data_IF_047161415324
#
_entry.id   IF_047161415324
#
_cell.length_a   1.000
_cell.length_b   1.000
_cell.length_c   1.000
_cell.angle_alpha   90.00
_cell.angle_beta   90.00
_cell.angle_gamma   90.00
#
_symmetry.space_group_name_H-M   'P 1'
#
loop_
_entity.id
_entity.type
_entity.pdbx_description
1 polymer ?
#
# COMPACT_ATOMS: atom_id res chain seq x y z
N UNK A 1 21.35 1.18 -18.13
CA UNK A 1 20.47 1.70 -19.52
C UNK A 1 19.11 1.41 -19.21
N UNK A 2 17.95 2.28 -19.68
CA UNK A 2 16.68 2.94 -19.52
C UNK A 2 15.95 1.50 -20.36
N UNK A 3 14.52 0.76 -19.52
CA UNK A 3 13.84 -0.53 -20.24
C UNK A 3 13.69 -0.03 -21.99
N UNK A 4 13.69 -0.55 -22.79
CA UNK A 4 12.81 -0.99 -23.72
C UNK A 4 11.05 -1.07 -24.02
N UNK A 5 10.40 -1.16 -24.82
CA UNK A 5 9.30 -0.85 -24.54
C UNK A 5 8.53 -2.52 -24.58
N UNK A 6 9.24 -2.98 -25.26
CA UNK A 6 8.81 -4.42 -25.32
C UNK A 6 9.78 -4.85 -24.03
N UNK A 7 10.76 -4.59 -23.48
CA UNK A 7 10.79 -5.00 -22.06
C UNK A 7 9.84 -4.74 -21.13
N UNK A 8 10.02 -3.63 -21.08
CA UNK A 8 8.78 -2.72 -19.99
C UNK A 8 7.15 -3.61 -20.18
N UNK A 9 6.66 -4.27 -21.55
CA UNK A 9 5.66 -4.71 -21.88
C UNK A 9 5.61 -6.25 -20.58
N UNK A 10 6.85 -6.74 -21.23
CA UNK A 10 7.27 -8.00 -20.50
C UNK A 10 7.19 -8.40 -18.59
N UNK A 11 8.17 -7.20 -18.38
CA UNK A 11 7.60 -6.57 -16.72
C UNK A 11 6.34 -5.99 -16.38
N UNK A 12 5.91 -5.43 -17.31
CA UNK A 12 4.66 -5.39 -17.04
C UNK A 12 3.21 -6.28 -16.48
N UNK A 13 3.32 -7.49 -17.36
CA UNK A 13 2.86 -8.87 -17.69
C UNK A 13 2.73 -9.34 -16.60
N UNK A 14 4.15 -9.22 -15.61
CA UNK A 14 4.76 -9.97 -14.68
C UNK A 14 3.41 -9.05 -13.10
N UNK A 15 3.63 -7.52 -13.63
CA UNK A 15 2.83 -7.04 -12.54
C UNK A 15 1.64 -7.74 -12.54
N UNK A 16 0.78 -7.73 -14.08
CA UNK A 16 -0.98 -8.29 -13.97
C UNK A 16 -1.19 -9.60 -13.64
N UNK A 17 0.08 -10.70 -13.93
CA UNK A 17 0.00 -11.93 -13.69
C UNK A 17 -0.12 -12.06 -12.20
N UNK A 18 0.84 -11.11 -11.64
CA UNK A 18 0.26 -11.53 -9.96
C UNK A 18 -0.76 -11.03 -9.49
N UNK A 19 -1.50 -9.39 -9.88
CA UNK A 19 -2.61 -9.06 -9.87
C UNK A 19 -3.79 -10.44 -9.90
N UNK A 20 -3.33 -11.15 -10.86
CA UNK A 20 -4.75 -12.43 -11.02
C UNK A 20 -4.60 -13.16 -10.02
N UNK A 21 -3.37 -13.73 -9.81
CA UNK A 21 -3.11 -14.54 -8.70
C UNK A 21 -3.15 -14.23 -7.14
N UNK A 22 -3.99 -13.10 -6.92
CA UNK A 22 -4.81 -12.22 -5.63
C UNK A 22 -5.75 -13.29 -5.22
N UNK A 23 -6.23 -13.23 -5.80
CA UNK A 23 -7.13 -14.62 -6.02
C UNK A 23 -7.64 -15.90 -5.61
N UNK A 24 -5.89 -16.13 -5.10
CA UNK A 24 -6.29 -17.23 -4.22
C UNK A 24 -6.09 -17.30 -2.40
N UNK A 25 -6.66 -18.23 -1.87
CA UNK A 25 -7.59 -18.22 -0.69
C UNK A 25 -6.08 -19.02 0.04
N UNK A 26 -5.66 -18.42 1.50
CA UNK A 26 -4.86 -19.42 2.65
C UNK A 26 -5.62 -19.25 3.86
N UNK A 27 -6.04 -17.86 3.90
CA UNK A 27 -6.58 -17.59 5.39
C UNK A 27 -8.41 -17.94 5.66
N UNK A 28 -8.55 -17.12 4.56
CA UNK A 28 -10.03 -17.00 4.77
C UNK A 28 -11.30 -18.54 4.45
N UNK A 29 -10.53 -19.52 3.82
CA UNK A 29 -10.74 -21.15 3.81
C UNK A 29 -11.75 -21.71 5.06
N UNK A 30 -10.49 -21.50 5.59
CA UNK A 30 -11.16 -22.18 7.30
C UNK A 30 -11.96 -21.32 8.01
N UNK A 31 -12.00 -19.72 7.49
CA UNK A 31 -13.12 -18.83 8.81
C UNK A 31 -14.12 -18.90 8.29
N UNK A 32 -14.63 -18.93 7.12
CA UNK A 32 -15.81 -18.64 5.66
C UNK A 32 -17.09 -19.66 6.53
N UNK A 33 -16.95 -20.34 7.76
CA UNK A 33 -18.11 -21.25 8.32
C UNK A 33 -18.93 -20.73 9.70
N UNK A 34 -18.55 -18.99 9.71
CA UNK A 34 -18.81 -18.53 11.31
C UNK A 34 -19.91 -17.78 10.61
N UNK A 35 -20.52 -17.49 11.63
CA UNK A 35 -22.14 -17.01 11.49
C UNK A 35 -21.76 -15.59 11.91
N UNK A 36 -21.62 -14.18 10.94
CA UNK A 36 -21.19 -12.78 11.07
C UNK A 36 -21.75 -12.16 11.94
N UNK A 37 -23.21 -12.64 12.65
CA UNK A 37 -23.36 -12.22 14.06
C UNK A 37 -22.86 -12.49 14.92
N UNK A 38 -21.67 -13.48 15.31
CA UNK A 38 -21.25 -14.05 15.86
C UNK A 38 -20.21 -13.21 16.56
N UNK A 39 -19.26 -12.63 15.54
CA UNK A 39 -17.83 -11.86 15.66
C UNK A 39 -18.81 -10.21 16.06
N UNK A 40 -19.79 -10.08 15.79
CA UNK A 40 -20.00 -8.61 16.26
C UNK A 40 -20.78 -8.37 17.46
N UNK A 41 -21.00 -9.87 18.07
CA UNK A 41 -21.43 -9.68 19.44
C UNK A 41 -20.31 -9.96 20.65
N UNK A 42 -19.09 -10.48 20.01
CA UNK A 42 -18.13 -10.88 20.88
C UNK A 42 -16.46 -9.36 20.50
N UNK A 43 -17.15 -8.81 19.77
CA UNK A 43 -15.51 -7.46 19.91
C UNK A 43 -15.85 -6.54 21.05
N UNK A 44 -14.72 -6.88 22.02
CA UNK A 44 -14.92 -6.17 23.76
C UNK A 44 -14.79 -4.66 23.14
N UNK A 45 -15.22 -4.15 24.02
CA UNK A 45 -14.91 -2.13 23.99
C UNK A 45 -13.93 -1.86 24.06
N UNK A 46 -12.77 -2.60 24.33
CA UNK A 46 -10.74 -2.16 24.23
C UNK A 46 -10.90 -1.96 22.56
N UNK A 47 -11.26 -2.97 21.79
CA UNK A 47 -11.29 -3.13 20.42
C UNK A 47 -11.79 -1.69 19.61
N UNK A 48 -13.31 -1.36 19.97
CA UNK A 48 -13.80 -0.68 19.55
C UNK A 48 -13.39 1.08 19.69
N UNK A 49 -12.39 1.28 20.77
CA UNK A 49 -11.83 2.32 21.09
C UNK A 49 -10.92 1.80 20.35
N UNK A 50 -9.87 1.01 20.34
CA UNK A 50 -8.74 1.29 18.99
C UNK A 50 -9.14 1.73 17.87
N UNK A 51 -9.93 0.93 17.48
CA UNK A 51 -10.74 1.54 16.37
C UNK A 51 -10.79 3.18 15.73
N UNK A 52 -11.49 3.86 16.91
CA UNK A 52 -11.64 4.62 16.76
C UNK A 52 -10.35 5.91 16.76
N UNK A 53 -9.48 5.28 17.33
CA UNK A 53 -7.75 5.59 17.23
C UNK A 53 -7.29 5.26 15.80
N UNK A 54 -7.33 4.11 15.53
CA UNK A 54 -7.20 3.92 13.68
C UNK A 54 -7.24 4.98 12.79
N UNK A 55 -8.94 5.14 12.61
CA UNK A 55 -9.72 5.90 12.05
C UNK A 55 -9.69 7.41 12.05
N UNK A 56 -8.92 7.60 12.82
CA UNK A 56 -8.44 9.16 13.63
C UNK A 56 -7.45 9.44 12.94
N UNK A 57 -6.16 9.02 12.84
CA UNK A 57 -4.96 8.11 12.59
C UNK A 57 -4.64 8.66 10.78
N UNK A 58 -5.39 7.90 10.46
CA UNK A 58 -5.92 7.30 9.14
C UNK A 58 -6.57 8.95 8.49
N UNK A 59 -7.81 9.59 9.15
CA UNK A 59 -7.82 10.78 8.70
C UNK A 59 -6.66 11.58 8.95
N UNK A 60 -6.33 12.18 9.40
CA UNK A 60 -5.13 12.71 9.80
C UNK A 60 -4.07 12.79 8.38
N UNK A 61 -3.39 11.19 8.93
CA UNK A 61 -2.84 11.02 7.36
C UNK A 61 -3.21 11.48 6.42
N UNK A 62 -4.27 10.96 5.37
CA UNK A 62 -4.65 11.25 4.16
C UNK A 62 -4.62 12.91 4.36
N UNK A 63 -5.58 13.71 4.94
CA UNK A 63 -5.48 14.95 5.44
C UNK A 63 -4.24 15.92 5.23
N UNK A 64 -3.16 15.50 5.84
CA UNK A 64 -2.09 16.20 6.43
C UNK A 64 -0.29 15.34 5.99
N UNK A 65 -0.78 14.49 6.03
CA UNK A 65 0.55 13.19 6.27
C UNK A 65 1.32 12.51 7.54
N UNK A 66 0.21 13.17 8.33
CA UNK A 66 0.40 13.42 9.45
C UNK A 66 2.50 13.31 9.84
N UNK A 67 2.69 12.29 11.52
CA UNK A 67 4.00 11.89 11.72
C UNK A 67 4.51 11.00 10.76
N UNK A 68 3.52 10.73 10.29
CA UNK A 68 4.36 9.46 9.21
C UNK A 68 5.15 9.57 7.88
N UNK A 69 5.34 11.14 7.75
CA UNK A 69 6.06 11.62 6.38
C UNK A 69 7.30 11.22 6.07
N UNK A 70 7.70 9.92 5.08
CA UNK A 70 8.92 9.91 4.77
C UNK A 70 9.18 11.08 3.92
N UNK A 71 10.43 11.48 3.95
CA UNK A 71 11.16 12.59 3.37
C UNK A 71 12.13 11.69 1.88
N UNK A 72 11.52 12.72 1.05
CA UNK A 72 11.91 12.61 -0.35
C UNK A 72 13.82 12.32 -0.45
N UNK A 73 14.14 13.13 0.87
CA UNK A 73 15.68 13.09 1.39
C UNK A 73 15.95 11.30 1.38
N UNK A 74 15.35 10.74 2.07
CA UNK A 74 15.33 9.54 1.96
C UNK A 74 16.43 8.94 0.43
N UNK A 75 16.23 9.49 -0.66
CA UNK A 75 16.34 8.82 -2.25
C UNK A 75 17.91 8.30 -1.94
N UNK A 76 18.86 9.33 -0.97
CA UNK A 76 19.87 9.09 -1.46
C UNK A 76 20.38 7.70 -0.58
N UNK A 77 19.55 7.36 0.73
CA UNK A 77 19.81 5.82 1.57
C UNK A 77 19.54 5.21 0.60
N UNK A 78 18.54 5.02 -0.36
CA UNK A 78 18.10 4.11 -1.34
C UNK A 78 18.67 3.73 -2.35
N UNK A 79 19.69 5.05 -3.03
CA UNK A 79 20.45 4.99 -3.70
C UNK A 79 21.42 5.46 -3.90
N UNK A 80 22.75 4.71 -3.08
CA UNK A 80 23.55 5.56 -2.43
C UNK A 80 24.63 5.85 -3.35
N UNK A 81 24.58 4.84 -4.38
CA UNK A 81 25.32 5.08 -5.88
C UNK A 81 25.23 5.85 -7.15
N UNK A 82 24.03 6.84 -6.88
CA UNK A 82 23.67 7.07 -7.91
C UNK A 82 23.16 8.51 -7.36
N UNK A 83 23.64 9.48 -8.32
CA UNK A 83 23.32 11.28 -7.77
C UNK A 83 21.78 11.33 -8.04
N UNK A 84 21.03 10.61 -6.81
CA UNK A 84 19.33 10.77 -7.07
C UNK A 84 19.12 12.11 -5.85
N UNK A 85 18.82 13.11 -5.90
CA UNK A 85 18.52 13.76 -4.97
C UNK A 85 17.16 14.31 -4.71
N UNK A 86 16.80 13.90 -6.12
CA UNK A 86 15.07 14.78 -6.31
C UNK A 86 14.18 13.81 -6.79
N UNK A 87 12.85 13.71 -7.10
CA UNK A 87 11.89 12.64 -7.90
C UNK A 87 12.27 12.73 -8.88
N UNK A 88 12.89 13.80 -9.78
CA UNK A 88 12.54 13.41 -11.18
C UNK A 88 14.32 12.96 -11.82
N UNK A 89 15.23 13.05 -11.01
CA UNK A 89 16.06 12.00 -10.64
C UNK A 89 15.67 10.53 -11.34
N UNK A 90 14.74 9.79 -10.58
CA UNK A 90 14.22 8.55 -10.68
C UNK A 90 13.58 8.14 -12.36
N UNK A 91 13.46 9.45 -13.41
CA UNK A 91 13.33 9.33 -14.44
C UNK A 91 14.77 8.46 -15.39
N UNK A 92 15.96 8.51 -14.87
CA UNK A 92 17.04 8.13 -15.51
C UNK A 92 17.39 6.40 -14.84
N UNK A 93 16.59 6.10 -14.09
CA UNK A 93 16.75 5.27 -12.73
C UNK A 93 15.77 3.88 -13.72
N UNK A 94 16.58 2.81 -13.77
CA UNK A 94 16.08 1.48 -14.39
C UNK A 94 14.80 0.68 -13.63
N UNK A 95 13.98 0.59 -14.03
CA UNK A 95 12.34 -0.06 -12.83
C UNK A 95 13.72 -1.33 -12.45
N UNK A 96 14.41 -2.31 -13.11
CA UNK A 96 15.25 -3.10 -12.02
C UNK A 96 15.95 -2.40 -10.94
N UNK A 97 16.59 -1.19 -11.09
CA UNK A 97 17.32 -0.29 -10.11
C UNK A 97 16.38 0.03 -8.76
N UNK A 98 15.56 0.52 -9.64
CA UNK A 98 13.80 0.51 -8.29
C UNK A 98 13.54 -0.81 -7.60
N UNK A 99 13.84 -1.95 -8.28
CA UNK A 99 13.27 -3.45 -7.94
C UNK A 99 14.37 -3.73 -6.73
N UNK A 100 15.58 -3.41 -7.13
CA UNK A 100 16.82 -3.45 -6.32
C UNK A 100 16.89 -2.78 -5.35
N UNK A 101 16.68 -1.09 -4.88
CA UNK A 101 16.17 -0.58 -4.26
C UNK A 101 15.25 -0.82 -3.14
N UNK A 102 13.91 -1.18 -3.46
CA UNK A 102 12.75 -1.86 -2.56
C UNK A 102 13.13 -3.01 -1.80
N UNK A 103 13.84 -4.09 -2.78
CA UNK A 103 14.05 -4.94 -1.93
C UNK A 103 15.39 -4.89 -1.10
N UNK A 104 15.98 -3.82 -0.95
CA UNK A 104 17.02 -4.02 0.33
C UNK A 104 16.31 -3.36 1.60
N UNK A 105 15.11 -2.21 0.88
CA UNK A 105 14.41 -1.42 2.38
C UNK A 105 13.26 -2.85 2.78
N UNK A 106 12.98 -3.93 2.09
CA UNK A 106 11.75 -4.85 2.31
C UNK A 106 12.75 -5.57 3.14
N UNK A 107 14.02 -5.88 3.38
CA UNK A 107 14.83 -7.08 3.91
C UNK A 107 15.20 -6.60 5.32
N UNK A 108 15.71 -4.68 5.26
CA UNK A 108 15.93 -3.88 6.02
C UNK A 108 14.50 -4.21 6.90
N UNK A 109 13.94 -3.77 6.10
CA UNK A 109 12.00 -3.70 7.46
C UNK A 109 11.77 -5.20 8.10
N UNK A 110 11.98 -6.26 7.15
CA UNK A 110 11.57 -7.46 7.69
C UNK A 110 12.69 -7.78 8.73
N UNK A 111 14.14 -7.23 8.79
CA UNK A 111 14.99 -7.85 9.91
C UNK A 111 14.52 -6.87 11.41
N UNK A 112 14.01 -5.91 11.17
CA UNK A 112 13.94 -4.69 12.29
C UNK A 112 12.18 -5.51 12.64
N UNK A 113 11.36 -5.89 11.93
CA UNK A 113 10.26 -6.41 12.74
C UNK A 113 10.73 -7.94 13.07
N UNK A 114 11.81 -8.64 12.92
CA UNK A 114 12.12 -9.98 13.48
C UNK A 114 13.11 -9.55 14.94
N UNK A 115 13.43 -8.26 14.59
CA UNK A 115 14.51 -7.77 15.96
C UNK A 115 13.89 -7.65 16.85
N UNK A 116 13.36 -6.83 16.62
CA UNK A 116 11.56 -5.99 17.60
C UNK A 116 10.77 -7.22 18.20
N UNK A 117 10.61 -8.25 17.54
CA UNK A 117 9.74 -9.71 17.73
C UNK A 117 10.48 -9.97 18.86
N UNK A 118 12.07 -10.11 19.07
CA UNK A 118 12.97 -11.06 19.34
C UNK A 118 13.47 -10.43 20.92
N UNK A 119 13.82 -8.80 21.21
CA UNK A 119 14.41 -7.68 21.70
C UNK A 119 13.78 -8.09 22.88
N UNK A 120 12.82 -8.29 23.30
CA UNK A 120 11.83 -7.64 23.92
C UNK A 120 11.00 -8.91 25.51
N UNK A 121 12.01 -10.02 25.90
CA UNK A 121 12.64 -10.58 27.23
C UNK A 121 11.98 -11.95 27.05
N UNK A 122 12.82 -12.79 27.56
CA UNK A 122 12.73 -14.26 28.08
C UNK A 122 11.54 -14.92 28.02
N UNK A 123 11.24 -15.54 27.43
CA UNK A 123 9.96 -16.25 27.06
C UNK A 123 9.20 -16.57 25.36
N UNK A 124 9.93 -17.48 25.02
CA UNK A 124 9.93 -17.16 23.38
C UNK A 124 8.36 -17.12 22.88
N UNK A 125 8.22 -16.82 21.85
CA UNK A 125 6.88 -16.98 21.26
C UNK A 125 5.30 -15.89 20.57
N UNK A 126 5.39 -15.37 22.11
CA UNK A 126 4.20 -15.14 22.73
C UNK A 126 3.93 -13.24 23.13
N UNK A 127 4.75 -13.15 23.44
CA UNK A 127 4.78 -11.57 25.04
C UNK A 127 4.83 -10.55 24.32
N UNK A 128 4.21 -9.73 22.65
CA UNK A 128 4.79 -8.41 23.06
C UNK A 128 3.06 -8.26 21.72
N UNK A 129 2.14 -7.59 21.94
CA UNK A 129 1.08 -7.26 21.29
C UNK A 129 1.51 -5.67 20.85
N UNK A 130 2.51 -5.57 19.74
CA UNK A 130 2.45 -4.05 19.36
C UNK A 130 0.97 -3.65 18.91
N UNK A 131 1.71 -2.16 19.86
CA UNK A 131 0.31 -1.47 19.46
C UNK A 131 -0.16 -1.09 18.65
N UNK A 132 -1.62 -1.51 18.26
CA UNK A 132 -2.17 -1.75 17.01
C UNK A 132 -1.65 -0.06 15.82
N UNK A 133 -1.88 1.24 16.57
CA UNK A 133 -1.40 2.56 15.67
C UNK A 133 0.15 2.46 15.15
N UNK A 134 0.87 1.58 15.70
CA UNK A 134 2.22 1.70 15.98
C UNK A 134 2.63 0.75 14.99
N UNK A 135 1.70 -0.48 14.68
CA UNK A 135 2.16 -1.46 13.69
C UNK A 135 1.45 -0.47 11.95
N UNK A 136 0.24 0.00 12.50
CA UNK A 136 -0.23 0.77 11.35
C UNK A 136 0.66 1.93 11.08
N UNK A 137 1.21 2.80 11.80
CA UNK A 137 2.23 3.66 11.69
C UNK A 137 3.50 2.86 10.61
N UNK A 138 4.16 1.98 11.18
CA UNK A 138 5.08 1.31 10.30
C UNK A 138 4.52 0.87 8.91
N UNK A 139 3.39 0.41 8.81
CA UNK A 139 2.99 0.13 7.15
C UNK A 139 2.76 1.05 6.91
N UNK A 140 2.19 2.49 6.81
CA UNK A 140 1.92 3.58 6.24
C UNK A 140 3.47 3.55 5.81
N UNK A 141 4.79 3.95 6.61
CA UNK A 141 5.80 4.18 6.37
C UNK A 141 6.23 3.46 5.44
N UNK A 142 6.29 2.11 5.85
CA UNK A 142 7.06 0.97 4.78
C UNK A 142 6.17 1.59 3.34
N UNK A 143 5.16 1.58 3.17
CA UNK A 143 4.40 2.18 1.51
C UNK A 143 5.05 3.31 1.06
N UNK A 144 4.86 4.38 1.96
CA UNK A 144 5.75 5.75 1.84
C UNK A 144 7.44 5.51 1.10
N UNK A 145 8.14 4.76 1.91
CA UNK A 145 9.36 4.42 1.50
C UNK A 145 9.72 3.69 0.04
N UNK A 146 8.62 2.93 -0.03
CA UNK A 146 8.25 2.13 -1.34
C UNK A 146 7.94 3.24 -2.27
N UNK A 147 7.55 3.66 -2.42
CA UNK A 147 6.43 5.02 -3.01
C UNK A 147 7.39 6.42 -3.38
N UNK A 148 8.40 6.67 -2.57
CA UNK A 148 9.72 7.56 -2.85
C UNK A 148 10.76 6.90 -3.58
N UNK A 149 10.87 5.29 -3.51
CA UNK A 149 11.81 4.28 -4.54
C UNK A 149 11.21 4.54 -5.95
N UNK A 150 10.22 4.56 -6.08
CA UNK A 150 9.56 4.35 -7.90
C UNK A 150 8.96 5.76 -7.87
N UNK A 151 9.45 6.70 -7.48
CA UNK A 151 9.31 8.22 -7.84
C UNK A 151 7.98 9.04 -7.59
N UNK A 152 7.38 8.05 -6.51
CA UNK A 152 5.69 9.22 -5.67
C UNK A 152 6.20 10.02 -4.62
N UNK A 153 5.93 11.11 -4.67
CA UNK A 153 5.55 11.88 -3.64
C UNK A 153 4.65 11.51 -2.25
N UNK A 154 5.41 11.37 -1.22
CA UNK A 154 4.14 10.83 -0.31
C UNK A 154 3.00 12.19 0.15
N UNK A 155 3.97 13.23 0.31
CA UNK A 155 3.19 14.52 0.63
C UNK A 155 2.13 14.44 -0.77
N UNK A 156 2.00 14.74 -1.82
CA UNK A 156 0.85 14.17 -2.33
C UNK A 156 -0.65 13.17 -2.00
N UNK A 157 -1.59 14.40 -1.67
CA UNK A 157 -2.95 13.59 -1.27
C UNK A 157 -3.62 12.46 -1.86
N UNK A 158 -3.39 12.77 -3.85
CA UNK A 158 -3.83 11.56 -4.32
C UNK A 158 -2.46 10.14 -3.86
N UNK A 159 -1.76 10.59 -3.95
CA UNK A 159 -0.50 9.45 -3.17
C UNK A 159 -0.80 8.55 -1.86
N UNK A 160 -1.12 9.73 -0.63
CA UNK A 160 -2.07 9.33 0.96
C UNK A 160 -3.25 8.24 0.59
N UNK A 161 -4.11 8.72 -0.38
CA UNK A 161 -5.00 8.13 -1.13
C UNK A 161 -4.40 6.48 -1.48
N UNK A 162 -2.94 6.54 -2.55
CA UNK A 162 -3.33 5.01 -3.12
C UNK A 162 -2.81 4.32 -1.75
N UNK A 163 -1.67 4.97 -0.64
CA UNK A 163 -1.04 4.43 0.07
C UNK A 163 -2.49 3.57 1.29
N UNK A 164 -3.10 4.15 1.32
CA UNK A 164 -4.47 3.74 1.92
C UNK A 164 -5.36 2.62 1.21
N UNK A 165 -5.10 2.64 -0.31
CA UNK A 165 -5.95 1.75 -0.98
C UNK A 165 -4.67 0.45 -0.49
N UNK A 166 -3.91 0.39 -0.66
CA UNK A 166 -3.24 -1.00 -1.10
C UNK A 166 -3.05 -1.37 0.58
N UNK A 167 -3.24 -0.83 1.94
CA UNK A 167 -3.22 -0.74 2.86
C UNK A 167 -4.95 -1.66 3.08
N UNK A 168 -5.95 -0.89 2.14
CA UNK A 168 -6.51 -1.57 2.12
C UNK A 168 -7.12 -3.18 1.11
N UNK A 169 -6.08 -3.33 0.77
CA UNK A 169 -6.00 -4.19 -0.52
C UNK A 169 -5.22 -5.68 0.33
N UNK A 170 -4.60 -5.38 1.02
CA UNK A 170 -4.06 -6.66 1.71
C UNK A 170 -4.09 -7.00 2.85
N UNK A 171 -5.74 -6.65 3.36
CA UNK A 171 -6.65 -6.53 4.40
C UNK A 171 -8.03 -6.78 3.91
N UNK A 172 -7.91 -6.89 2.43
CA UNK A 172 -9.52 -7.38 1.57
C UNK A 172 -9.69 -8.83 1.52
N UNK A 173 -10.56 -9.18 1.01
CA UNK A 173 -11.18 -10.64 0.80
C UNK A 173 -11.04 -10.48 -0.87
N UNK A 174 -11.26 -11.70 -1.60
CA UNK A 174 -11.06 -11.54 -3.42
C UNK A 174 -11.77 -10.25 -3.93
N UNK A 175 -13.45 -10.29 -3.31
CA UNK A 175 -14.27 -9.41 -3.71
C UNK A 175 -13.76 -8.19 -3.42
N UNK A 176 -13.26 -7.44 -2.75
CA UNK A 176 -12.53 -6.15 -1.73
C UNK A 176 -11.57 -5.89 -2.63
N UNK A 177 -10.36 -6.88 -2.63
CA UNK A 177 -8.91 -6.91 -3.57
C UNK A 177 -9.52 -6.29 -5.00
N UNK A 178 -10.48 -6.79 -5.96
CA UNK A 178 -10.65 -6.73 -6.90
C UNK A 178 -11.33 -5.12 -7.09
N UNK A 179 -12.51 -4.82 -6.14
CA UNK A 179 -13.07 -3.51 -6.30
C UNK A 179 -11.60 -2.35 -6.28
N UNK A 180 -10.76 -3.09 -5.40
CA UNK A 180 -9.62 -2.30 -4.92
C UNK A 180 -8.81 -1.82 -5.87
N UNK A 181 -8.66 -2.78 -6.53
CA UNK A 181 -7.64 -2.74 -8.47
C UNK A 181 -8.39 -1.75 -8.87
N UNK A 182 -9.58 -1.81 -9.31
CA UNK A 182 -10.58 -1.55 -10.03
C UNK A 182 -9.99 0.55 -9.70
N UNK A 183 -10.29 0.34 -8.27
CA UNK A 183 -10.11 1.83 -8.20
C UNK A 183 -8.45 2.28 -8.29
N UNK A 184 -7.59 1.51 -7.61
CA UNK A 184 -6.43 2.11 -8.63
C UNK A 184 -6.13 2.53 -9.80
N UNK A 185 -6.65 1.69 -10.55
CA UNK A 185 -6.40 1.56 -12.28
C UNK A 185 -7.09 3.26 -12.39
N UNK A 186 -7.97 3.52 -11.99
CA UNK A 186 -8.75 4.79 -12.12
C UNK A 186 -7.85 6.22 -11.77
N UNK A 187 -7.10 5.90 -10.44
CA UNK A 187 -6.64 7.02 -9.63
C UNK A 187 -5.62 8.00 -10.72
N UNK A 188 -4.79 7.22 -11.75
CA UNK A 188 -4.13 7.60 -12.57
C UNK A 188 -5.02 8.07 -14.43
N UNK A 189 -6.23 7.76 -14.22
CA UNK A 189 -6.97 7.63 -14.90
C UNK A 189 -6.98 8.85 -16.05
N UNK A 190 -6.37 8.96 -17.36
CA UNK A 190 -6.67 10.45 -18.22
C UNK A 190 -8.27 11.29 -17.84
N UNK A 191 -8.99 10.56 -17.27
CA UNK A 191 -10.47 11.18 -17.11
C UNK A 191 -10.51 11.58 -15.85
N UNK A 192 -10.66 12.71 -15.87
CA UNK A 192 -10.94 13.51 -14.34
C UNK A 192 -11.96 13.49 -13.85
N UNK A 193 -13.36 13.06 -14.40
CA UNK A 193 -14.22 12.46 -13.41
C UNK A 193 -14.51 11.40 -13.06
N UNK A 194 -13.91 10.95 -13.44
CA UNK A 194 -13.38 8.88 -12.37
C UNK A 194 -12.41 9.41 -11.65
N UNK A 195 -11.23 9.79 -11.63
CA UNK A 195 -10.28 10.66 -10.60
C UNK A 195 -11.41 11.23 -9.94
N UNK A 196 -11.84 12.16 -9.94
CA UNK A 196 -12.95 13.14 -8.61
C UNK A 196 -13.88 12.06 -8.47
N UNK A 197 -14.16 11.45 -8.49
CA UNK A 197 -14.98 10.15 -8.27
C UNK A 197 -13.92 9.48 -7.04
N UNK A 198 -13.59 8.97 -7.38
CA UNK A 198 -12.27 8.02 -6.36
C UNK A 198 -11.83 9.28 -5.08
N UNK A 199 -11.25 10.49 -5.73
CA UNK A 199 -10.73 11.38 -4.69
C UNK A 199 -12.04 11.71 -3.50
N UNK A 200 -13.32 12.40 -4.30
CA UNK A 200 -14.57 12.62 -3.49
C UNK A 200 -15.00 11.64 -2.94
N UNK A 201 -15.18 10.39 -3.01
CA UNK A 201 -15.77 9.12 -2.64
C UNK A 201 -14.24 9.04 -1.00
N UNK A 202 -13.33 9.49 -1.12
CA UNK A 202 -12.29 9.50 -0.11
C UNK A 202 -12.01 10.77 0.72
N UNK A 203 -12.42 11.99 0.11
CA UNK A 203 -12.68 13.43 0.72
C UNK A 203 -13.77 13.42 1.44
N UNK A 204 -14.87 12.95 1.05
CA UNK A 204 -16.34 12.57 2.32
C UNK A 204 -15.91 11.22 3.17
N UNK A 205 -15.07 10.76 3.09
CA UNK A 205 -14.58 9.51 3.59
C UNK A 205 -14.62 10.07 5.06
N UNK A 206 -14.46 10.43 5.59
CA UNK A 206 -14.35 11.28 7.47
C UNK A 206 -15.92 11.30 7.75
N UNK A 207 -16.39 12.07 6.57
CA UNK A 207 -17.88 12.38 6.76
C UNK A 207 -19.06 10.94 6.53
N UNK A 208 -18.45 10.16 5.82
CA UNK A 208 -18.72 8.86 5.45
C UNK A 208 -18.87 7.87 6.77
N UNK A 209 -17.30 7.65 7.42
CA UNK A 209 -16.96 7.48 8.28
C UNK A 209 -17.97 7.59 9.86
N UNK A 210 -17.93 9.19 9.79
CA UNK A 210 -18.72 9.51 10.76
C UNK A 210 -20.29 9.30 10.91
N UNK A 211 -20.81 9.49 9.34
CA UNK A 211 -22.41 9.38 9.43
C UNK A 211 -22.43 7.47 9.00
N UNK A 212 -21.56 6.91 9.00
CA UNK A 212 -21.95 5.48 8.63
C UNK A 212 -21.51 5.02 10.01
N UNK A 213 -20.67 5.35 10.60
CA UNK A 213 -20.47 4.51 12.06
C UNK A 213 -21.68 4.01 12.90
N UNK A 214 -22.81 4.90 12.45
CA UNK A 214 -24.09 4.57 12.91
C UNK A 214 -24.86 3.84 12.04
N UNK A 215 -24.99 3.15 11.02
CA UNK A 215 -25.65 2.69 9.69
C UNK A 215 -24.73 1.26 9.22
N UNK A 216 -25.25 0.78 9.79
CA UNK A 216 -24.78 -1.04 9.11
C UNK A 216 -24.28 -1.21 7.94
N UNK A 217 -23.51 -0.46 7.11
CA UNK A 217 -22.74 -1.03 6.17
C UNK A 217 -21.14 -1.28 6.26
N UNK A 218 -20.90 -0.24 7.60
CA UNK A 218 -18.82 -0.50 8.10
C UNK A 218 -19.01 -2.11 8.65
N UNK A 219 -19.85 -2.26 9.41
CA UNK A 219 -20.35 -3.71 10.16
C UNK A 219 -19.06 -5.17 8.92
N UNK A 220 -19.34 -4.64 7.65
CA UNK A 220 -18.73 -5.76 6.97
C UNK A 220 -17.00 -5.54 6.68
N UNK A 221 -16.84 -4.58 6.74
CA UNK A 221 -15.48 -4.05 6.45
C UNK A 221 -14.58 -4.46 7.90
N UNK A 222 -14.98 -4.42 8.70
CA UNK A 222 -14.34 -3.90 10.33
C UNK A 222 -14.39 -5.88 10.42
N UNK A 223 -15.23 -6.55 10.05
CA UNK A 223 -15.74 -8.09 10.51
C UNK A 223 -14.75 -8.66 9.70
N UNK A 224 -13.95 -8.11 8.48
CA UNK A 224 -12.76 -8.51 7.83
C UNK A 224 -11.41 -8.56 8.17
N UNK A 225 -11.13 -7.52 9.31
CA UNK A 225 -9.98 -7.93 9.95
C UNK A 225 -10.39 -8.93 11.03
N UNK A 226 -9.27 -9.89 10.77
CA UNK A 226 -9.07 -10.64 11.85
C UNK A 226 -8.51 -10.24 12.91
N UNK A 227 -9.16 -9.90 13.75
CA UNK A 227 -8.75 -9.78 15.13
C UNK A 227 -7.99 -10.45 15.50
N UNK A 228 -6.52 -9.98 15.58
CA UNK A 228 -5.82 -11.10 15.68
C UNK A 228 -3.99 -10.33 16.15
N UNK A 229 -4.29 -8.85 16.95
CA UNK A 229 -3.25 -8.35 17.53
C UNK A 229 -3.21 -9.19 19.19
N UNK A 230 -4.05 -10.09 19.72
CA UNK A 230 -4.31 -10.36 21.08
C UNK A 230 -4.15 -11.81 20.78
N UNK A 231 -3.98 -12.72 20.01
CA UNK A 231 -3.49 -13.99 19.84
C UNK A 231 -2.76 -14.53 19.61
N UNK A 232 -1.67 -13.42 18.55
CA UNK A 232 -0.68 -14.62 17.35
C UNK A 232 0.54 -13.71 17.67
N UNK A 233 2.02 -13.48 18.79
CA UNK A 233 2.71 -12.99 18.57
C UNK A 233 3.63 -12.80 17.16
N UNK A 234 5.06 -12.69 17.67
CA UNK A 234 5.80 -11.79 16.80
C UNK A 234 5.73 -12.01 15.52
N UNK A 235 5.31 -13.66 14.94
CA UNK A 235 5.55 -13.91 13.91
C UNK A 235 4.46 -13.39 12.90
N UNK A 236 3.28 -12.78 13.35
CA UNK A 236 2.15 -11.86 12.63
C UNK A 236 2.44 -10.80 12.09
N UNK A 237 3.58 -10.04 13.12
CA UNK A 237 4.29 -8.76 12.33
C UNK A 237 4.96 -8.93 11.13
N UNK A 238 5.81 -10.30 11.21
CA UNK A 238 6.56 -10.10 9.89
C UNK A 238 5.89 -10.51 8.98
N UNK A 239 4.86 -11.50 9.01
CA UNK A 239 3.86 -11.79 7.61
C UNK A 239 2.89 -10.60 7.19
N UNK A 240 2.85 -9.70 7.86
CA UNK A 240 2.00 -8.51 7.41
C UNK A 240 2.78 -7.31 7.07
N UNK A 241 3.94 -7.05 7.37
CA UNK A 241 4.54 -6.16 6.83
C UNK A 241 5.00 -6.71 5.35
N UNK A 242 5.34 -8.13 5.17
CA UNK A 242 5.43 -8.77 3.93
C UNK A 242 4.87 -8.74 3.34
N UNK A 243 3.80 -9.25 3.18
CA UNK A 243 2.46 -9.07 2.14
C UNK A 243 2.24 -7.99 1.88
N UNK A 244 2.08 -7.04 2.77
CA UNK A 244 2.08 -4.94 2.42
C UNK A 244 3.73 -5.27 1.56
N UNK A 245 4.48 -5.47 1.86
CA UNK A 245 5.72 -4.69 1.31
C UNK A 245 5.56 -5.38 -0.53
N UNK A 246 5.05 -6.85 -0.35
CA UNK A 246 4.79 -7.13 -1.83
C UNK A 246 3.67 -6.52 -2.92
N UNK A 247 2.52 -6.04 -2.13
CA UNK A 247 1.25 -5.31 -2.17
C UNK A 247 1.79 -4.05 -3.16
N UNK A 248 2.68 -3.66 -2.00
CA UNK A 248 3.39 -2.43 -2.14
C UNK A 248 3.95 -1.89 -3.53
N UNK A 249 5.45 -3.15 -3.82
CA UNK A 249 6.28 -3.39 -4.44
C UNK A 249 5.30 -3.26 -5.77
N UNK A 250 4.94 -4.07 -6.12
CA UNK A 250 3.99 -4.93 -7.13
C UNK A 250 2.64 -3.70 -7.69
N UNK A 251 1.89 -3.17 -7.12
CA UNK A 251 1.44 -1.95 -7.45
C UNK A 251 1.68 -0.28 -7.98
N UNK A 252 3.33 -0.07 -6.94
CA UNK A 252 3.88 0.66 -7.79
C UNK A 252 5.02 0.69 -8.94
N UNK A 253 5.60 -0.53 -8.67
CA UNK A 253 5.72 -0.54 -9.92
C UNK A 253 5.13 -1.08 -11.30
N UNK A 254 3.70 -1.77 -10.95
CA UNK A 254 3.05 -1.77 -12.44
C UNK A 254 2.74 0.02 -12.95
N UNK A 255 2.23 0.67 -11.96
CA UNK A 255 2.23 2.25 -12.02
C UNK A 255 3.43 3.02 -12.66
N UNK A 256 4.43 2.64 -12.73
CA UNK A 256 5.92 3.41 -12.78
C UNK A 256 5.89 2.91 -14.25
N UNK A 257 5.64 1.41 -14.61
CA UNK A 257 5.99 1.08 -15.66
C UNK A 257 4.55 1.22 -16.75
N UNK A 258 3.46 1.71 -16.33
CA UNK A 258 2.68 1.77 -17.29
C UNK A 258 2.98 3.49 -17.76
N UNK A 259 3.32 4.33 -16.66
CA UNK A 259 3.71 5.63 -16.64
C UNK A 259 4.78 6.21 -18.06
N UNK A 260 6.14 5.32 -17.62
CA UNK A 260 7.15 4.84 -18.92
C UNK A 260 6.59 4.62 -20.50
N UNK A 261 5.59 3.72 -20.31
CA UNK A 261 5.14 3.34 -21.55
C UNK A 261 4.22 4.25 -22.14
N UNK A 262 3.37 5.21 -21.81
CA UNK A 262 2.52 6.59 -21.81
C UNK A 262 3.44 7.28 -22.31
N UNK A 263 5.23 7.63 -21.66
CA UNK A 263 5.89 8.69 -22.12
C UNK A 263 6.69 8.19 -23.00
N UNK A 264 6.91 7.07 -23.51
CA UNK A 264 7.88 6.42 -24.60
C UNK A 264 6.65 6.53 -25.92
N UNK A 265 5.35 6.40 -25.34
CA UNK A 265 4.84 6.49 -26.66
C UNK A 265 4.56 7.91 -27.37
N UNK A 266 4.24 8.93 -26.14
CA UNK A 266 4.36 10.27 -26.83
C UNK A 266 5.71 10.80 -27.30
N UNK A 267 6.48 10.83 -26.79
CA UNK A 267 7.65 10.44 -27.61
C UNK A 267 7.61 10.31 -29.16
N UNK A 268 6.96 8.84 -29.49
CA UNK A 268 7.42 8.40 -30.39
C UNK A 268 6.44 9.31 -31.83
N UNK A 269 5.44 9.92 -30.60
CA UNK A 269 4.30 10.44 -31.67
C UNK A 269 5.40 12.24 -32.03
N UNK A 270 5.96 12.38 -31.06
CA UNK A 270 6.26 14.13 -31.55
C UNK A 270 7.51 13.38 -32.00
N UNK A 271 8.63 13.00 -32.35
CA UNK A 271 9.20 12.88 -33.36
C UNK A 271 8.87 12.21 -34.71
N UNK A 272 7.78 12.08 -34.86
CA UNK A 272 6.82 11.58 -35.99
C UNK A 272 6.35 13.16 -36.66
N UNK A 273 5.76 13.85 -35.96
CA UNK A 273 5.30 15.60 -36.33
C UNK A 273 6.63 16.31 -36.25
N UNK A 274 7.63 15.95 -36.04
CA UNK A 274 8.76 17.07 -36.52
C UNK A 274 9.22 16.38 -37.45
N UNK A 275 9.43 15.70 -38.13
CA UNK A 275 9.59 14.90 -39.17
C UNK A 275 9.15 15.07 -40.14
N UNK A 276 7.63 15.51 -40.27
CA UNK A 276 6.52 15.93 -41.18
C UNK A 276 6.65 17.33 -41.13
N UNK A 277 7.49 18.01 -40.75
CA UNK A 277 7.27 19.21 -40.52
C UNK A 277 8.58 19.60 -41.27
#
# INVERSE_FOLDING_TARGET
MLETKEELLAELKKSKDWEKNQDGLWFWEKLGRLPFKILDKLTPAFIHKKIGVILDELGKYIQSGGRYLSSVSSLKSYYPHKNVSTLEDLDMVSIGEMDNAVSKLKNNRRRLATVQGASTGIGGLFTLSIDIPLLLGLQIKTLQDIAICYGYNPNDKKERIFIVKVLQFVSSDIVGKRAILKQLSLIDSPDEDAKRNVISELQGWREVVIKYRDHVGWKKIFQMIPIAGIVFGAFINRSAINDLSEAGIMLYRKRRIEERLVQLDNQTITNVKNLSD
#
